data_IF_099550378976
#
_entry.id   IF_099550378976
#
_cell.length_a   1.000
_cell.length_b   1.000
_cell.length_c   1.000
_cell.angle_alpha   90.00
_cell.angle_beta   90.00
_cell.angle_gamma   90.00
#
_symmetry.space_group_name_H-M   'P 1'
#
loop_
_entity.id
_entity.type
_entity.pdbx_description
1 polymer ?
#
# COMPACT_ATOMS: atom_id res chain seq x y z
N UNK A 1 6.40 -0.93 -9.79
CA UNK A 1 5.77 -0.96 -8.46
C UNK A 1 4.85 0.31 -8.84
N UNK A 2 2.88 -0.23 -9.23
CA UNK A 2 2.09 0.45 -9.26
C UNK A 2 1.62 0.98 -7.26
N UNK A 3 1.17 1.86 -7.11
CA UNK A 3 1.29 2.26 -5.86
C UNK A 3 0.29 3.60 -5.87
N UNK A 4 -1.08 3.69 -4.82
CA UNK A 4 -1.66 4.62 -4.53
C UNK A 4 -2.16 4.91 -3.37
N UNK A 5 -2.67 6.55 -2.96
CA UNK A 5 -3.23 6.77 -1.61
C UNK A 5 -4.28 6.23 -0.96
N UNK A 6 -4.79 6.16 -0.17
CA UNK A 6 -6.20 5.83 -0.05
C UNK A 6 -6.84 5.67 1.54
N UNK A 7 -7.59 5.88 1.87
CA UNK A 7 -8.36 5.85 2.81
C UNK A 7 -9.54 5.15 3.31
N UNK A 8 -8.91 4.28 4.80
CA UNK A 8 -10.27 3.15 4.68
C UNK A 8 -11.63 4.01 5.49
N UNK A 9 -12.50 3.27 4.48
CA UNK A 9 -14.17 3.68 4.91
C UNK A 9 -14.54 2.47 6.24
N UNK A 10 -14.32 1.37 5.66
CA UNK A 10 -15.09 0.38 6.60
C UNK A 10 -14.61 -0.72 6.41
N UNK A 11 -15.06 -2.18 7.23
CA UNK A 11 -15.17 -3.44 7.10
C UNK A 11 -16.60 -3.73 6.58
N UNK A 12 -16.67 -4.73 5.98
CA UNK A 12 -17.64 -5.63 5.73
C UNK A 12 -17.63 -7.21 5.09
N UNK A 13 -18.25 -7.24 4.63
CA UNK A 13 -18.39 -9.18 3.97
C UNK A 13 -18.80 -9.30 2.77
N UNK A 14 -18.48 -10.22 1.87
CA UNK A 14 -19.15 -10.60 0.58
C UNK A 14 -19.10 -12.10 0.62
N UNK A 15 -20.49 -12.32 0.21
CA UNK A 15 -20.41 -13.90 -0.28
C UNK A 15 -19.78 -14.52 -1.35
N UNK A 16 -18.77 -15.51 -1.73
CA UNK A 16 -18.64 -16.41 -2.61
C UNK A 16 -19.92 -17.07 -3.60
N UNK A 17 -19.16 -17.24 -4.96
CA UNK A 17 -20.50 -17.84 -5.37
C UNK A 17 -20.66 -19.77 -4.69
N UNK A 18 -20.13 -19.77 -3.92
CA UNK A 18 -20.14 -20.86 -3.21
C UNK A 18 -20.74 -20.95 -1.87
N UNK A 19 -21.50 -19.54 -1.54
CA UNK A 19 -22.07 -18.93 -0.46
C UNK A 19 -21.25 -18.44 1.02
N UNK A 20 -19.69 -18.94 0.57
CA UNK A 20 -19.04 -18.87 1.77
C UNK A 20 -19.06 -17.52 1.96
N UNK A 21 -19.05 -16.92 3.48
CA UNK A 21 -18.66 -15.74 4.13
C UNK A 21 -17.21 -15.04 3.80
N UNK A 22 -16.75 -14.02 2.99
CA UNK A 22 -15.41 -13.47 3.37
C UNK A 22 -15.60 -11.90 3.72
N UNK A 23 -14.71 -12.28 4.74
CA UNK A 23 -14.62 -10.66 5.67
C UNK A 23 -13.82 -9.97 4.60
N UNK A 24 -14.22 -8.43 4.00
CA UNK A 24 -13.25 -7.50 3.13
C UNK A 24 -13.49 -6.37 4.34
N UNK A 25 -12.37 -5.23 3.69
CA UNK A 25 -12.06 -4.16 3.73
C UNK A 25 -12.34 -3.01 2.98
N UNK A 26 -13.06 -1.92 2.91
CA UNK A 26 -13.45 -1.04 2.27
C UNK A 26 -12.67 -0.57 2.39
N UNK A 27 -11.97 0.30 1.04
CA UNK A 27 -10.95 1.22 0.72
C UNK A 27 -11.33 2.09 -0.08
N UNK A 28 -11.68 3.60 -0.21
CA UNK A 28 -11.26 4.99 -1.40
C UNK A 28 -9.89 5.08 -1.72
N UNK A 29 -9.91 4.82 -3.00
CA UNK A 29 -8.70 4.94 -3.40
C UNK A 29 -8.77 5.60 -4.62
N UNK A 30 -8.31 7.14 -4.33
CA UNK A 30 -8.12 8.30 -5.24
C UNK A 30 -9.32 9.05 -4.95
N UNK A 31 -9.26 9.85 -5.84
CA UNK A 31 -8.30 10.57 -6.83
C UNK A 31 -7.16 10.47 -6.51
N UNK A 32 -5.67 10.57 -6.77
CA UNK A 32 -4.19 10.69 -6.48
C UNK A 32 -4.14 11.87 -7.86
N UNK A 33 -3.18 12.86 -7.38
CA UNK A 33 -2.68 13.95 -8.15
C UNK A 33 -1.05 13.77 -7.99
N UNK A 34 -0.62 13.24 -9.15
CA UNK A 34 1.09 13.22 -9.06
C UNK A 34 1.44 14.80 -8.96
N UNK A 35 2.22 14.98 -8.00
CA UNK A 35 2.10 16.26 -8.14
C UNK A 35 4.30 17.04 -7.98
N UNK A 36 4.77 15.56 -8.06
CA UNK A 36 6.35 15.68 -8.50
C UNK A 36 6.99 14.29 -8.95
N UNK A 37 7.61 14.07 -9.91
CA UNK A 37 8.22 13.10 -10.31
C UNK A 37 9.82 13.38 -10.25
N UNK A 38 10.29 12.25 -9.16
CA UNK A 38 12.13 12.10 -9.10
C UNK A 38 12.62 11.40 -9.99
N UNK A 39 13.64 11.72 -10.64
CA UNK A 39 14.51 11.47 -11.53
C UNK A 39 15.54 11.23 -11.07
N UNK A 40 16.38 10.16 -11.20
CA UNK A 40 17.70 9.15 -10.46
C UNK A 40 18.99 10.73 -11.08
N UNK A 41 18.81 10.86 -11.92
CA UNK A 41 19.75 11.94 -12.56
C UNK A 41 19.34 13.42 -11.38
N UNK A 42 18.50 13.58 -10.92
CA UNK A 42 18.44 15.03 -10.21
C UNK A 42 18.63 14.69 -8.32
N UNK A 43 17.51 13.57 -8.40
CA UNK A 43 17.26 12.97 -6.87
C UNK A 43 17.80 12.09 -6.47
N UNK A 44 18.73 11.42 -7.44
CA UNK A 44 19.63 10.02 -6.85
C UNK A 44 18.62 9.03 -7.00
N UNK A 45 17.20 8.38 -6.76
CA UNK A 45 16.36 7.85 -7.02
C UNK A 45 15.07 7.93 -7.67
N UNK A 46 14.31 7.06 -8.06
CA UNK A 46 12.87 6.98 -8.82
C UNK A 46 11.75 6.56 -8.09
N UNK A 47 11.15 7.96 -7.99
CA UNK A 47 10.23 8.49 -7.76
C UNK A 47 8.69 8.76 -7.75
N UNK A 48 7.57 9.04 -7.87
CA UNK A 48 6.28 9.48 -7.81
C UNK A 48 5.65 9.97 -6.58
N UNK A 49 5.83 11.30 -6.35
CA UNK A 49 5.21 11.71 -5.43
C UNK A 49 3.47 12.11 -6.11
N UNK A 50 2.42 11.56 -4.64
CA UNK A 50 1.26 11.63 -4.83
C UNK A 50 0.79 12.27 -3.74
N UNK A 51 -0.26 12.68 -4.22
CA UNK A 51 -1.36 14.12 -3.11
C UNK A 51 -2.71 12.96 -3.21
N UNK A 52 -3.75 13.24 -2.29
CA UNK A 52 -4.75 12.63 -2.04
C UNK A 52 -5.65 13.20 -1.08
N UNK A 53 -6.90 12.93 -0.67
CA UNK A 53 -7.76 14.07 0.31
C UNK A 53 -7.69 15.77 -0.14
N UNK A 54 -8.65 16.01 -1.27
CA UNK A 54 -8.49 17.57 -0.93
C UNK A 54 -9.08 18.26 -0.40
N UNK A 55 -8.35 19.39 0.49
CA UNK A 55 -8.88 20.15 1.55
C UNK A 55 -9.07 21.67 1.18
N UNK A 56 -9.51 22.42 2.31
CA UNK A 56 -9.36 23.80 2.19
C UNK A 56 -7.65 24.40 2.18
N UNK A 57 -7.55 25.70 1.65
CA UNK A 57 -6.47 26.00 1.61
C UNK A 57 -5.75 26.40 3.01
N UNK A 58 -7.16 26.79 3.79
CA UNK A 58 -6.65 26.95 5.33
C UNK A 58 -6.16 26.36 5.73
N UNK A 59 -6.19 24.86 5.49
CA UNK A 59 -5.55 23.71 6.61
C UNK A 59 -3.82 23.04 6.23
N UNK A 60 -3.94 23.90 5.23
CA UNK A 60 -2.18 23.94 5.03
C UNK A 60 -1.51 24.48 5.49
N UNK A 61 -0.26 24.64 5.42
CA UNK A 61 1.02 25.64 5.31
C UNK A 61 0.94 26.19 4.28
N UNK A 62 1.63 27.22 4.22
CA UNK A 62 2.31 28.07 2.74
C UNK A 62 3.24 27.39 2.30
N UNK A 63 4.06 26.60 3.04
CA UNK A 63 5.16 26.08 1.93
C UNK A 63 4.49 24.65 1.52
N UNK A 64 3.64 24.05 1.77
CA UNK A 64 2.88 22.86 1.15
C UNK A 64 1.81 23.53 -0.04
N UNK A 65 1.37 24.74 0.15
CA UNK A 65 0.69 25.27 -1.16
C UNK A 65 1.49 25.81 -1.70
N UNK A 66 2.79 26.18 -1.79
CA UNK A 66 3.56 27.24 -2.57
C UNK A 66 4.22 25.80 -3.36
N UNK A 67 4.10 25.01 -2.63
CA UNK A 67 4.99 23.74 -3.81
C UNK A 67 3.57 23.13 -5.08
N UNK A 68 1.96 22.95 -4.23
CA UNK A 68 1.31 22.75 -4.71
C UNK A 68 0.65 23.45 -5.99
N UNK A 69 0.92 24.51 -5.83
CA UNK A 69 0.45 25.64 -6.70
C UNK A 69 1.27 25.60 -8.00
N UNK A 70 2.43 25.21 -7.77
CA UNK A 70 3.74 25.32 -8.78
C UNK A 70 3.05 23.98 -9.81
N UNK A 71 2.65 23.00 -9.14
CA UNK A 71 2.15 21.51 -10.39
C UNK A 71 0.50 22.08 -10.80
N UNK A 72 0.03 23.26 -10.67
CA UNK A 72 -1.48 23.54 -10.72
C UNK A 72 -2.08 22.86 -9.98
N UNK A 73 -1.96 22.02 -9.05
CA UNK A 73 -2.86 21.32 -7.94
C UNK A 73 -3.82 22.07 -7.38
N UNK A 74 -5.11 21.45 -6.70
CA UNK A 74 -5.66 21.61 -5.56
C UNK A 74 -4.98 21.57 -4.72
N UNK A 75 -5.48 21.98 -3.00
CA UNK A 75 -4.76 21.71 -2.00
C UNK A 75 -5.21 20.36 -1.24
N UNK A 76 -4.19 19.32 -0.97
CA UNK A 76 -3.99 17.76 -0.71
C UNK A 76 -3.16 17.93 0.29
N UNK A 77 -4.02 17.26 1.02
CA UNK A 77 -3.87 16.54 2.83
C UNK A 77 -2.89 16.18 2.48
N UNK A 78 -2.56 14.93 2.25
CA UNK A 78 -2.10 13.51 1.90
C UNK A 78 -1.04 14.10 1.10
N UNK A 79 0.55 14.12 1.40
CA UNK A 79 1.51 13.95 -0.13
C UNK A 79 2.53 12.29 0.41
N UNK A 80 2.42 11.56 -0.41
CA UNK A 80 3.38 10.60 0.08
C UNK A 80 4.26 10.45 -1.51
N UNK A 81 5.78 10.38 -1.02
CA UNK A 81 6.33 9.27 -2.28
C UNK A 81 6.00 7.85 -2.41
N UNK A 82 6.48 7.08 -3.74
CA UNK A 82 5.82 5.86 -3.91
C UNK A 82 7.13 5.64 -4.89
N UNK A 83 8.38 4.80 -4.42
CA UNK A 83 9.42 4.42 -5.38
C UNK A 83 8.76 3.52 -6.55
N UNK A 84 9.25 4.18 -7.65
CA UNK A 84 8.76 2.59 -8.47
C UNK A 84 10.46 2.59 -9.35
N UNK A 85 10.05 2.19 -10.55
CA UNK A 85 11.09 1.28 -11.33
C UNK A 85 11.42 2.35 -12.64
N UNK A 86 10.09 2.59 -13.11
CA UNK A 86 9.54 3.39 -14.04
C UNK A 86 8.77 4.80 -14.04
N UNK A 87 8.56 5.82 -14.10
CA UNK A 87 8.22 7.18 -14.39
C UNK A 87 7.64 7.80 -15.60
N UNK A 88 8.20 6.94 -16.62
CA UNK A 88 8.04 7.67 -18.02
C UNK A 88 6.83 8.25 -18.54
N UNK A 89 5.74 7.47 -17.99
CA UNK A 89 4.52 7.40 -18.13
C UNK A 89 3.90 8.42 -17.24
N UNK A 90 4.14 9.08 -16.16
CA UNK A 90 4.06 9.88 -15.08
C UNK A 90 4.03 11.60 -15.48
N UNK A 91 3.05 12.27 -15.36
CA UNK A 91 3.75 13.92 -15.94
C UNK A 91 3.14 14.28 -14.15
N UNK A 92 3.74 15.35 -13.89
CA UNK A 92 3.02 16.53 -13.04
C UNK A 92 1.63 17.00 -13.52
N UNK A 93 0.30 16.87 -12.22
CA UNK A 93 -0.60 16.94 -12.42
C UNK A 93 -1.49 15.95 -13.12
N UNK A 94 -1.51 14.54 -13.76
CA UNK A 94 -1.45 13.69 -13.87
C UNK A 94 -2.66 13.12 -12.86
N UNK A 95 -4.04 12.30 -12.94
CA UNK A 95 -4.67 11.91 -12.33
C UNK A 95 -4.62 9.92 -12.31
N UNK A 96 -4.55 9.78 -11.31
CA UNK A 96 -4.54 8.41 -10.83
C UNK A 96 -5.35 7.76 -9.98
N UNK A 97 -6.49 6.81 -10.48
CA UNK A 97 -7.86 6.17 -9.83
C UNK A 97 -7.51 4.37 -9.33
N UNK A 98 -8.34 4.24 -9.07
CA UNK A 98 -8.23 2.54 -8.54
C UNK A 98 -8.07 1.77 -9.56
N UNK A 99 -8.80 2.10 -10.75
CA UNK A 99 -8.26 1.19 -12.14
C UNK A 99 -7.06 0.78 -12.74
N UNK A 100 -5.91 1.36 -11.83
CA UNK A 100 -4.73 0.14 -11.54
C UNK A 100 -4.78 -0.56 -11.04
N UNK A 101 -5.53 -1.08 -10.59
CA UNK A 101 -5.86 -2.46 -9.82
C UNK A 101 -6.96 -3.34 -10.39
N UNK A 102 -6.50 -4.68 -10.35
CA UNK A 102 -7.09 -5.54 -11.14
C UNK A 102 -7.87 -6.61 -9.89
N UNK A 103 -9.18 -6.85 -10.21
CA UNK A 103 -9.93 -8.16 -9.38
C UNK A 103 -8.72 -9.50 -9.27
N UNK A 104 -8.92 -10.36 -8.39
CA UNK A 104 -7.29 -11.15 -8.08
C UNK A 104 -6.32 -10.88 -8.12
N UNK A 105 -5.96 -9.56 -7.95
CA UNK A 105 -4.60 -9.00 -8.06
C UNK A 105 -3.82 -8.83 -6.35
N UNK A 106 -3.11 -9.20 -6.16
CA UNK A 106 -2.55 -9.35 -5.00
C UNK A 106 -1.43 -7.79 -4.38
N UNK A 107 -1.63 -7.16 -3.63
CA UNK A 107 -1.48 -5.62 -2.95
C UNK A 107 -0.83 -5.64 -1.64
N UNK A 108 -0.31 -5.53 -1.17
CA UNK A 108 0.73 -4.74 -0.08
C UNK A 108 0.06 -3.76 0.67
N UNK A 109 -0.77 -3.42 1.81
CA UNK A 109 -1.44 -2.31 2.32
C UNK A 109 -0.59 -1.81 3.11
N UNK A 110 0.05 -0.44 2.84
CA UNK A 110 0.83 0.33 4.70
C UNK A 110 0.04 1.38 5.17
N UNK A 111 -0.04 0.88 6.05
CA UNK A 111 -0.84 1.76 6.96
C UNK A 111 -0.19 2.32 8.79
N UNK A 112 -1.11 2.75 8.92
CA UNK A 112 -0.07 3.14 10.60
C UNK A 112 -1.14 2.44 11.77
N UNK A 113 -1.10 1.63 12.79
CA UNK A 113 -1.75 0.65 13.36
C UNK A 113 -2.60 1.34 14.21
N UNK A 114 -3.79 1.12 14.92
CA UNK A 114 -3.95 1.92 15.88
C UNK A 114 -3.51 1.73 17.00
N UNK A 115 -3.35 2.78 18.04
CA UNK A 115 -2.58 3.34 19.54
C UNK A 115 -3.48 2.73 19.99
N UNK A 116 -2.58 1.97 21.04
CA UNK A 116 -3.14 1.32 22.71
C UNK A 116 -2.44 1.68 23.83
N UNK A 117 -1.90 2.97 23.22
CA UNK A 117 -1.06 3.85 24.48
C UNK A 117 -0.23 3.51 25.55
N UNK A 118 0.40 3.34 26.39
CA UNK A 118 1.36 2.30 27.22
C UNK A 118 0.65 1.25 27.65
N UNK A 119 1.31 -0.01 27.22
CA UNK A 119 0.92 -0.94 27.97
C UNK A 119 1.34 -1.65 28.86
N UNK A 120 1.37 -2.78 29.83
CA UNK A 120 2.43 -3.88 30.52
C UNK A 120 2.82 -4.60 29.46
N UNK A 121 3.65 -5.12 29.91
CA UNK A 121 4.29 -6.49 29.38
C UNK A 121 3.66 -7.79 28.68
N UNK A 122 2.79 -7.67 29.20
CA UNK A 122 1.41 -8.99 29.19
C UNK A 122 1.15 -8.90 28.02
N UNK A 123 0.19 -7.67 27.50
CA UNK A 123 -0.07 -7.25 26.35
C UNK A 123 1.05 -6.58 25.29
N UNK A 124 1.90 -5.61 25.94
CA UNK A 124 2.61 -5.47 24.54
C UNK A 124 3.71 -6.80 23.91
N UNK A 125 4.14 -7.45 24.81
CA UNK A 125 4.84 -8.55 24.80
C UNK A 125 4.44 -10.18 24.80
N UNK A 126 3.13 -10.39 25.15
CA UNK A 126 2.82 -11.63 25.47
C UNK A 126 3.74 -12.23 26.40
N UNK A 127 3.64 -11.76 27.08
CA UNK A 127 4.68 -12.32 28.55
C UNK A 127 3.59 -12.94 29.53
N UNK A 128 3.85 -13.95 29.94
CA UNK A 128 2.98 -14.91 30.83
C UNK A 128 2.59 -14.52 32.00
N UNK A 129 3.95 -13.28 32.35
CA UNK A 129 3.30 -13.26 33.79
C UNK A 129 3.85 -14.10 35.09
N UNK A 130 3.59 -13.58 36.40
CA UNK A 130 2.84 -14.20 37.78
C UNK A 130 2.20 -15.63 37.73
N UNK A 131 2.26 -16.49 38.60
CA UNK A 131 0.90 -17.31 38.41
C UNK A 131 -0.80 -16.33 39.05
N UNK A 132 -1.41 -16.36 38.13
CA UNK A 132 -2.63 -15.16 38.51
C UNK A 132 -3.35 -15.86 39.60
N UNK A 133 -3.44 -17.51 40.19
CA UNK A 133 -4.23 -18.20 41.25
C UNK A 133 -3.16 -18.27 42.27
N UNK A 134 -2.12 -17.64 42.42
CA UNK A 134 -1.21 -17.83 43.52
C UNK A 134 -1.65 -16.84 44.88
N UNK A 135 -1.75 -17.56 46.03
CA UNK A 135 -1.78 -16.86 47.47
C UNK A 135 -1.10 -15.29 47.08
N UNK A 136 -2.01 -14.57 47.42
CA UNK A 136 -2.03 -12.83 47.75
C UNK A 136 -0.49 -12.27 46.77
N UNK A 137 -0.21 -12.82 45.94
CA UNK A 137 0.89 -12.89 45.07
C UNK A 137 0.75 -11.18 43.88
N UNK A 138 1.18 -10.74 44.33
CA UNK A 138 1.53 -8.99 43.68
C UNK A 138 2.29 -8.63 42.69
N UNK A 139 3.16 -10.03 41.85
CA UNK A 139 3.44 -10.60 40.74
C UNK A 139 3.04 -10.53 39.48
N UNK A 140 1.37 -10.68 39.40
CA UNK A 140 0.55 -11.47 38.52
C UNK A 140 1.10 -10.94 37.06
N UNK A 141 0.89 -9.72 36.75
CA UNK A 141 1.32 -9.23 35.78
C UNK A 141 2.76 -8.27 34.95
N UNK A 142 3.71 -8.34 35.98
CA UNK A 142 4.96 -7.66 35.85
C UNK A 142 6.02 -8.45 35.03
N UNK A 143 6.98 -8.04 34.27
CA UNK A 143 8.17 -8.10 33.78
C UNK A 143 8.94 -9.44 34.51
N UNK A 144 8.51 -9.82 35.45
CA UNK A 144 9.78 -10.54 36.26
C UNK A 144 10.71 -9.78 36.30
N UNK A 145 12.14 -10.68 36.48
CA UNK A 145 13.25 -10.27 36.62
C UNK A 145 13.96 -9.14 35.08
N UNK A 146 14.59 -8.35 35.98
CA UNK A 146 15.33 -8.00 34.51
C UNK A 146 16.70 -8.09 34.12
N UNK A 147 17.17 -9.08 34.94
CA UNK A 147 18.59 -9.28 34.77
C UNK A 147 19.25 -9.78 35.78
N UNK A 148 20.20 -10.12 36.16
CA UNK A 148 21.00 -10.17 37.21
C UNK A 148 22.47 -9.48 37.28
N UNK A 149 23.01 -8.78 38.11
CA UNK A 149 24.10 -7.89 38.07
C UNK A 149 25.25 -9.01 37.73
N UNK A 150 25.59 -9.83 36.74
CA UNK A 150 26.31 -10.51 36.73
C UNK A 150 26.46 -9.84 35.15
N UNK A 151 27.51 -8.95 35.40
CA UNK A 151 28.47 -8.31 34.78
C UNK A 151 29.58 -7.25 35.16
N UNK A 152 30.88 -7.42 34.67
CA UNK A 152 32.25 -6.98 35.49
C UNK A 152 31.59 -5.54 35.57
N UNK A 153 32.81 -5.04 35.87
CA UNK A 153 32.74 -3.65 36.42
C UNK A 153 32.65 -2.37 35.01
N UNK A 154 31.52 -2.50 34.69
CA UNK A 154 30.74 -1.06 34.07
C UNK A 154 29.57 -1.31 33.76
N UNK A 155 29.07 -2.49 33.85
CA UNK A 155 27.36 -2.97 33.79
C UNK A 155 26.52 -2.73 34.99
N UNK A 156 27.09 -2.35 36.10
CA UNK A 156 26.34 -1.84 37.23
C UNK A 156 25.13 -0.93 36.90
N UNK A 157 24.00 -1.11 37.41
CA UNK A 157 22.83 -0.31 36.95
C UNK A 157 22.30 -0.24 35.69
N UNK A 158 22.46 -1.24 34.76
CA UNK A 158 22.13 -0.93 33.67
C UNK A 158 21.25 -2.19 33.06
N UNK A 159 19.84 -2.26 32.67
CA UNK A 159 19.50 -3.16 31.89
C UNK A 159 19.71 -3.31 30.53
N UNK A 160 20.03 -4.49 29.90
CA UNK A 160 20.55 -4.84 28.69
C UNK A 160 19.60 -4.41 27.76
N UNK A 161 20.68 -3.93 26.56
CA UNK A 161 19.53 -3.72 25.52
C UNK A 161 18.89 -4.45 24.82
N UNK A 162 17.62 -4.18 24.44
CA UNK A 162 16.01 -5.09 23.85
C UNK A 162 15.62 -5.62 24.98
N UNK A 163 15.64 -5.73 26.22
CA UNK A 163 14.92 -6.10 27.74
C UNK A 163 13.63 -5.87 27.26
N UNK A 164 12.98 -6.30 27.06
CA UNK A 164 10.99 -6.28 26.96
C UNK A 164 10.55 -5.84 28.21
N UNK A 165 10.15 -4.22 27.91
CA UNK A 165 9.76 -3.34 28.62
C UNK A 165 8.03 -3.16 28.90
N UNK A 166 7.22 -2.54 29.41
CA UNK A 166 6.10 -1.62 29.59
C UNK A 166 6.34 -0.48 28.32
N UNK A 167 5.41 -0.01 27.83
CA UNK A 167 5.93 1.17 26.98
C UNK A 167 4.87 1.41 26.08
N UNK A 168 4.51 2.50 25.02
CA UNK A 168 3.81 2.61 23.79
C UNK A 168 3.43 1.18 22.98
N UNK A 169 2.61 0.87 22.83
CA UNK A 169 2.14 0.16 22.01
C UNK A 169 1.09 0.46 20.86
N UNK A 170 0.93 0.16 19.65
CA UNK A 170 0.60 0.42 18.00
C UNK A 170 1.21 2.11 17.89
N UNK A 171 0.39 2.65 17.15
CA UNK A 171 0.50 3.61 16.58
C UNK A 171 1.71 3.51 15.57
N UNK A 172 1.90 2.26 15.01
CA UNK A 172 3.12 2.26 14.34
C UNK A 172 3.23 1.99 12.87
N UNK A 173 3.53 2.12 11.93
CA UNK A 173 4.02 2.21 10.65
C UNK A 173 4.06 0.23 10.30
N UNK A 174 2.92 -0.34 9.80
CA UNK A 174 2.74 -1.52 9.56
C UNK A 174 2.32 -1.60 8.37
N UNK A 175 2.65 -3.08 7.68
CA UNK A 175 2.45 -3.81 6.09
C UNK A 175 1.68 -4.81 6.25
N UNK A 176 0.50 -5.14 5.93
CA UNK A 176 -0.05 -5.98 5.27
C UNK A 176 -0.13 -6.77 3.97
N UNK A 177 0.44 -7.42 3.99
CA UNK A 177 1.16 -8.03 2.43
C UNK A 177 0.24 -8.92 1.98
N UNK A 178 -0.01 -9.23 0.44
CA UNK A 178 -0.37 -9.93 -0.06
C UNK A 178 -1.98 -10.15 -0.01
N UNK A 179 -2.62 -9.35 0.02
CA UNK A 179 -4.10 -8.93 0.17
C UNK A 179 -4.60 -9.30 -1.01
N UNK A 180 -5.58 -10.03 -1.29
CA UNK A 180 -6.38 -10.46 -2.44
C UNK A 180 -7.75 -9.41 -2.79
N UNK A 181 -7.66 -8.47 -3.88
CA UNK A 181 -8.53 -7.79 -4.42
C UNK A 181 -9.97 -8.60 -4.91
N UNK A 182 -10.77 -8.06 -3.91
CA UNK A 182 -11.76 -9.23 -4.55
C UNK A 182 -12.77 -8.19 -5.17
N UNK A 183 -13.01 -7.06 -5.38
CA UNK A 183 -13.84 -6.25 -6.10
C UNK A 183 -13.36 -4.57 -6.45
N UNK A 184 -13.23 -4.24 -7.93
CA UNK A 184 -12.76 -2.89 -7.83
C UNK A 184 -13.94 -1.92 -8.42
N UNK A 185 -14.69 -0.53 -7.71
CA UNK A 185 -15.31 -0.09 -8.09
C UNK A 185 -14.48 1.62 -8.39
N UNK A 186 -14.32 1.76 -10.06
CA UNK A 186 -14.24 3.09 -10.48
C UNK A 186 -14.60 3.88 -10.57
N UNK A 187 -16.13 4.20 -10.59
CA UNK A 187 -16.77 4.98 -10.44
C UNK A 187 -16.73 5.56 -8.86
N UNK A 188 -16.89 5.22 -7.63
CA UNK A 188 -16.46 5.52 -6.75
C UNK A 188 -15.23 5.24 -6.10
N UNK A 189 -14.60 5.09 -6.42
CA UNK A 189 -12.86 4.61 -6.50
C UNK A 189 -12.47 3.89 -5.43
N UNK A 190 -13.38 3.02 -5.38
CA UNK A 190 -13.66 1.86 -4.24
C UNK A 190 -12.77 1.14 -4.58
N UNK A 191 -11.84 0.10 -3.29
CA UNK A 191 -10.95 -1.01 -3.41
C UNK A 191 -11.36 -2.48 -2.41
N UNK A 192 -12.12 -3.14 -2.84
CA UNK A 192 -12.68 -3.99 -2.12
C UNK A 192 -11.72 -5.33 -1.53
N UNK A 193 -10.78 -5.24 -0.66
CA UNK A 193 -9.61 -6.32 -0.20
C UNK A 193 -10.26 -7.66 0.69
N UNK A 194 -9.72 -8.84 0.45
CA UNK A 194 -9.88 -9.83 1.53
C UNK A 194 -9.48 -9.44 2.34
N UNK A 195 -9.75 -9.75 3.80
CA UNK A 195 -9.25 -9.66 4.97
C UNK A 195 -9.05 -8.26 5.96
N UNK A 196 -8.22 -7.86 6.55
CA UNK A 196 -8.27 -7.11 7.69
C UNK A 196 -6.88 -5.89 6.94
N UNK A 197 -7.68 -4.58 7.38
CA UNK A 197 -6.25 -3.63 7.24
C UNK A 197 -5.93 -2.89 8.34
N UNK A 198 -4.27 -2.26 8.15
CA UNK A 198 -4.38 -1.62 9.81
C UNK A 198 -5.06 -0.12 9.72
N UNK A 199 -5.32 0.39 10.73
CA UNK A 199 -5.63 1.55 11.23
C UNK A 199 -7.00 1.47 11.36
N UNK A 200 -7.72 2.68 11.51
CA UNK A 200 -9.05 2.75 12.41
C UNK A 200 -10.07 3.34 11.11
N UNK A 201 -11.07 3.09 11.14
CA UNK A 201 -12.02 4.15 9.87
C UNK A 201 -11.67 5.51 10.04
N UNK A 202 -11.28 5.86 8.46
CA UNK A 202 -10.71 7.40 7.80
C UNK A 202 -9.20 7.38 8.00
N UNK A 203 -8.74 6.22 8.27
CA UNK A 203 -7.11 6.39 8.50
C UNK A 203 -6.78 6.44 6.80
N UNK A 204 -5.81 7.41 6.62
CA UNK A 204 -5.20 6.88 4.96
C UNK A 204 -4.09 6.04 5.26
N UNK A 205 -3.81 4.85 4.60
CA UNK A 205 -3.44 4.01 4.00
C UNK A 205 -2.31 4.38 2.58
N UNK A 206 -1.31 3.60 2.20
CA UNK A 206 -0.55 3.54 0.99
C UNK A 206 -1.33 2.01 0.39
N UNK A 207 -1.62 1.89 -0.88
CA UNK A 207 -1.66 0.41 -1.27
C UNK A 207 -1.31 0.42 -2.26
N UNK A 208 0.21 -0.89 -2.41
CA UNK A 208 1.10 -0.96 -3.61
C UNK A 208 0.70 -2.50 -4.26
N UNK A 209 0.91 -3.08 -5.75
CA UNK A 209 0.90 -3.62 -5.86
C UNK A 209 1.94 -4.46 -5.29
N UNK A 210 1.95 -5.94 -4.79
CA UNK A 210 2.32 -7.15 -3.69
C UNK A 210 3.71 -7.22 -4.54
N UNK A 211 4.77 -7.56 -3.85
CA UNK A 211 6.20 -8.01 -4.40
C UNK A 211 6.14 -9.16 -4.64
N UNK A 212 5.33 -10.38 -3.86
CA UNK A 212 4.68 -11.74 -4.53
C UNK A 212 3.64 -11.68 -4.91
N UNK A 213 3.41 -12.09 -5.94
CA UNK A 213 2.31 -12.39 -7.10
C UNK A 213 1.08 -11.28 -7.29
N UNK A 214 2.24 -10.03 -7.14
CA UNK A 214 1.35 -9.14 -7.91
C UNK A 214 2.15 -8.67 -9.47
N UNK A 215 1.07 -8.42 -9.81
CA UNK A 215 1.65 -8.16 -11.21
C UNK A 215 2.08 -6.67 -11.87
N UNK A 216 3.21 -6.89 -12.26
CA UNK A 216 3.68 -5.51 -12.40
C UNK A 216 3.26 -5.06 -13.71
N UNK A 217 1.67 -4.12 -13.48
CA UNK A 217 1.20 -3.09 -14.12
C UNK A 217 1.86 -2.25 -14.18
N UNK A 218 2.01 -1.19 -16.05
CA UNK A 218 2.34 -0.17 -15.55
C UNK A 218 0.95 0.96 -15.18
N UNK A 219 1.70 2.22 -14.87
CA UNK A 219 0.57 3.33 -14.32
C UNK A 219 -0.57 3.17 -15.30
N UNK A 220 -2.07 3.56 -15.01
CA UNK A 220 -2.96 3.48 -15.97
C UNK A 220 -2.90 5.30 -15.82
N UNK A 221 -2.76 6.13 -16.53
CA UNK A 221 -3.29 7.34 -15.97
C UNK A 221 -4.09 8.18 -17.45
N UNK A 222 -5.57 8.62 -15.87
CA UNK A 222 -6.68 9.18 -17.46
C UNK A 222 -6.34 10.26 -17.59
N UNK A 223 -6.32 11.08 -18.93
CA UNK A 223 -5.94 11.73 -19.96
C UNK A 223 -4.38 12.35 -20.04
N UNK A 224 -4.22 11.22 -20.15
CA UNK A 224 -2.08 10.90 -21.41
C UNK A 224 -2.81 10.69 -22.49
N UNK A 225 -1.85 10.77 -23.60
CA UNK A 225 -2.27 10.45 -24.81
C UNK A 225 -1.94 8.80 -24.28
N UNK A 226 -3.07 7.93 -24.49
CA UNK A 226 -2.36 6.62 -24.74
C UNK A 226 -1.35 6.37 -26.49
N UNK A 227 -0.02 6.10 -26.11
CA UNK A 227 0.33 5.75 -27.50
C UNK A 227 -0.12 4.26 -27.25
N UNK A 228 -0.68 4.23 -28.11
CA UNK A 228 -1.62 2.49 -28.97
C UNK A 228 -0.41 1.93 -29.27
N UNK A 229 -0.16 0.34 -28.64
CA UNK A 229 1.10 -0.21 -28.57
C UNK A 229 1.37 -0.35 -30.50
N UNK A 230 2.55 0.09 -30.55
CA UNK A 230 2.68 -0.53 -32.13
C UNK A 230 2.64 -1.78 -32.27
N UNK A 231 1.97 -2.12 -33.01
CA UNK A 231 1.19 -3.44 -34.07
C UNK A 231 2.64 -3.92 -34.27
N UNK A 232 2.88 -4.71 -34.37
CA UNK A 232 3.81 -5.63 -35.40
C UNK A 232 3.68 -5.61 -36.50
N UNK A 233 4.41 -5.64 -37.54
CA UNK A 233 4.17 -6.02 -38.92
C UNK A 233 3.75 -7.42 -38.88
N UNK A 234 2.45 -7.79 -39.23
CA UNK A 234 2.02 -9.06 -39.84
C UNK A 234 2.90 -9.50 -41.05
N UNK A 235 3.79 -10.98 -41.05
CA UNK A 235 4.58 -11.33 -42.11
C UNK A 235 3.26 -11.87 -43.01
N UNK A 236 2.96 -11.00 -44.12
CA UNK A 236 2.20 -11.42 -44.84
C UNK A 236 2.69 -12.79 -45.58
N UNK A 237 2.32 -13.75 -45.58
CA UNK A 237 2.55 -15.61 -46.11
C UNK A 237 1.54 -15.36 -47.43
N UNK A 238 2.57 -14.93 -48.31
CA UNK A 238 2.57 -14.78 -49.86
C UNK A 238 1.90 -16.89 -49.96
N UNK A 239 1.01 -16.88 -50.35
CA UNK A 239 0.38 -18.47 -50.53
C UNK A 239 0.48 -18.21 -51.86
N UNK A 240 1.38 -19.25 -52.96
CA UNK A 240 1.54 -19.42 -54.31
C UNK A 240 0.57 -20.49 -54.25
N UNK A 241 -0.47 -20.43 -55.32
CA UNK A 241 -1.45 -20.85 -56.35
C UNK A 241 -0.94 -21.69 -57.42
N UNK A 242 -1.23 -23.14 -57.31
CA UNK A 242 -0.41 -23.82 -58.41
C UNK A 242 -1.68 -23.63 -59.75
N UNK A 243 -0.96 -23.47 -60.60
CA UNK A 243 -1.92 -23.09 -62.20
C UNK A 243 -2.16 -25.06 -62.86
N UNK A 244 -3.36 -25.23 -62.30
CA UNK A 244 -3.07 -26.41 -63.56
C UNK A 244 -3.13 -26.20 -64.72
N UNK A 245 -2.59 -27.21 -65.64
CA UNK A 245 -2.50 -26.90 -66.67
C UNK A 245 -3.32 -28.01 -67.71
N UNK A 246 -4.43 -27.69 -68.24
CA UNK A 246 -5.31 -28.24 -69.43
C UNK A 246 -4.50 -28.80 -70.59
N UNK A 247 -4.06 -29.94 -70.86
CA UNK A 247 -4.10 -30.40 -71.75
C UNK A 247 -4.97 -30.95 -72.54
N UNK A 248 -5.19 -30.71 -73.55
CA UNK A 248 -6.54 -31.26 -74.78
C UNK A 248 -5.60 -31.91 -75.80
N UNK A 249 -5.42 -32.84 -76.01
CA UNK A 249 -5.36 -33.65 -77.40
C UNK A 249 -6.27 -34.54 -78.03
N UNK A 250 -6.87 -34.84 -78.93
CA UNK A 250 -7.25 -35.82 -79.43
C UNK A 250 -7.08 -37.39 -79.62
#
# INVERSE_FOLDING_TARGET
MVGLLGKKVGMSQLFDAEGQQIPVTVIEVGPCFVTAVRTKEKDGYVAAQLGFDVVKEKKLTKARLGGLRKANLAALNLLKEIRTEDVSNLSVGSELRADNFEVGEFVDVRGISIGKGFQGVVKRLNYKGGASKGHGSMFGRVPGSIGAQAGGRGCRKKVRKGKGLPGQMGNEKVCVKSLKVMKVDAENNLLVLKGSVPGFEGRYLVVCSALKGGKKNPWKVRGGKQESPKEAPSEASKVETPQEGTKTSS
#
